data_IF_662059836506
#
_entry.id   IF_662059836506
#
_cell.length_a   1.000
_cell.length_b   1.000
_cell.length_c   1.000
_cell.angle_alpha   90.00
_cell.angle_beta   90.00
_cell.angle_gamma   90.00
#
_symmetry.space_group_name_H-M   'P 1'
#
loop_
_entity.id
_entity.type
_entity.pdbx_description
1 polymer ?
#
# COMPACT_ATOMS: atom_id res chain seq x y z
N UNK A 1 -6.20 -48.73 -10.58
CA UNK A 1 -7.08 -47.37 -9.63
C UNK A 1 -6.09 -46.71 -9.00
N UNK A 2 -5.28 -45.76 -9.03
CA UNK A 2 -4.70 -44.75 -8.67
C UNK A 2 -5.23 -43.25 -9.14
N UNK A 3 -6.24 -42.55 -8.13
CA UNK A 3 -6.43 -41.41 -8.23
C UNK A 3 -5.81 -40.55 -6.77
N UNK A 4 -5.08 -40.26 -6.68
CA UNK A 4 -4.44 -39.35 -5.75
C UNK A 4 -3.61 -38.14 -6.34
N UNK A 5 -4.17 -36.64 -6.80
CA UNK A 5 -3.70 -36.02 -7.39
C UNK A 5 -4.22 -35.22 -6.24
N UNK A 6 -3.59 -34.36 -5.44
CA UNK A 6 -4.17 -32.98 -4.50
C UNK A 6 -4.10 -31.51 -5.65
N UNK A 7 -4.94 -31.11 -6.57
CA UNK A 7 -4.63 -30.07 -6.97
C UNK A 7 -4.56 -28.64 -5.66
N UNK A 8 -3.51 -28.99 -5.46
CA UNK A 8 -3.06 -28.00 -4.33
C UNK A 8 -3.36 -26.55 -5.68
N UNK A 9 -4.54 -26.12 -5.81
CA UNK A 9 -4.25 -24.52 -6.40
C UNK A 9 -3.40 -24.01 -5.39
N UNK A 10 -1.90 -24.01 -5.17
CA UNK A 10 -1.25 -23.05 -4.93
C UNK A 10 -1.45 -21.67 -5.83
N UNK A 11 -2.83 -20.40 -4.63
CA UNK A 11 -2.57 -19.38 -5.61
C UNK A 11 -1.22 -18.78 -5.87
N UNK A 12 -0.55 -18.60 -6.96
CA UNK A 12 0.71 -18.46 -7.38
C UNK A 12 0.52 -16.78 -6.22
N UNK A 13 1.52 -16.97 -4.98
CA UNK A 13 2.28 -15.66 -4.57
C UNK A 13 2.82 -14.57 -5.41
N UNK A 14 2.16 -14.02 -6.53
CA UNK A 14 3.40 -13.17 -7.23
C UNK A 14 3.26 -12.11 -6.34
N UNK A 15 5.01 -12.08 -5.70
CA UNK A 15 5.34 -11.65 -4.97
C UNK A 15 5.63 -10.58 -5.92
N UNK A 16 4.67 -9.33 -5.80
CA UNK A 16 4.59 -8.49 -6.83
C UNK A 16 6.09 -7.31 -6.39
N UNK A 17 6.99 -7.49 -7.35
CA UNK A 17 8.45 -6.62 -6.39
C UNK A 17 8.08 -5.18 -6.80
N UNK A 18 7.08 -4.50 -6.49
CA UNK A 18 7.10 -3.02 -6.26
C UNK A 18 8.52 -2.42 -6.01
N UNK A 19 8.75 -1.89 -7.63
CA UNK A 19 9.89 -1.36 -7.34
C UNK A 19 9.59 0.82 -6.88
N UNK A 20 9.91 0.77 -5.20
CA UNK A 20 9.65 1.39 -4.76
C UNK A 20 9.57 3.38 -5.17
N UNK A 21 10.95 2.53 -5.53
CA UNK A 21 11.25 4.24 -6.43
C UNK A 21 10.84 4.60 -8.05
N UNK A 22 10.20 3.76 -8.78
CA UNK A 22 9.67 4.09 -9.81
C UNK A 22 8.42 4.07 -9.27
N UNK A 23 7.77 3.73 -8.44
CA UNK A 23 6.08 4.31 -7.96
C UNK A 23 6.17 5.25 -7.39
N UNK A 24 7.27 5.96 -6.65
CA UNK A 24 7.21 7.29 -5.75
C UNK A 24 7.65 8.12 -6.94
N UNK A 25 8.44 8.04 -8.25
CA UNK A 25 8.78 8.99 -9.09
C UNK A 25 7.64 8.97 -9.96
N UNK A 26 6.84 8.37 -10.48
CA UNK A 26 5.22 8.24 -10.33
C UNK A 26 4.03 8.72 -9.78
N UNK A 27 4.38 8.65 -8.76
CA UNK A 27 3.51 9.53 -7.22
C UNK A 27 3.50 10.84 -7.36
N UNK A 28 4.81 11.50 -7.84
CA UNK A 28 5.39 12.89 -7.53
C UNK A 28 5.08 13.62 -9.00
N UNK A 29 5.14 12.73 -10.06
CA UNK A 29 4.54 13.42 -10.88
C UNK A 29 2.82 13.78 -11.34
N UNK A 30 2.55 12.27 -10.88
CA UNK A 30 0.61 11.92 -11.25
C UNK A 30 0.42 13.05 -9.63
N UNK A 31 0.65 13.04 -8.78
CA UNK A 31 0.36 13.86 -7.30
C UNK A 31 -0.95 15.14 -7.84
N UNK A 32 -0.05 16.05 -8.80
CA UNK A 32 -0.45 16.99 -9.30
C UNK A 32 -1.62 16.99 -9.32
N UNK A 33 -2.61 15.77 -10.14
CA UNK A 33 -3.60 15.38 -11.21
C UNK A 33 -4.44 15.44 -9.66
N UNK A 34 -4.32 15.03 -8.50
CA UNK A 34 -5.21 14.70 -7.75
C UNK A 34 -6.17 16.34 -7.16
N UNK A 35 -7.26 16.44 -6.89
CA UNK A 35 -8.17 17.33 -6.54
C UNK A 35 -7.38 18.54 -5.45
N UNK A 36 -7.60 19.50 -5.33
CA UNK A 36 -7.44 21.11 -3.71
C UNK A 36 -7.82 20.04 -3.02
N UNK A 37 -6.51 20.25 -2.00
CA UNK A 37 -7.09 19.81 -0.43
C UNK A 37 -6.60 18.26 -0.14
N UNK A 38 -6.19 17.80 -1.45
CA UNK A 38 -5.07 16.72 -0.89
C UNK A 38 -3.93 17.26 -0.21
N UNK A 39 -2.99 16.63 0.77
CA UNK A 39 -1.77 16.42 0.97
C UNK A 39 -0.70 16.95 -0.03
N UNK A 40 0.29 17.72 -0.09
CA UNK A 40 1.59 17.88 -0.84
C UNK A 40 2.08 16.58 -0.88
N UNK A 41 2.79 16.23 -2.46
CA UNK A 41 3.93 14.81 -2.59
C UNK A 41 4.57 14.95 -1.37
N UNK A 42 5.03 15.91 -0.45
CA UNK A 42 5.72 15.72 0.02
C UNK A 42 5.62 15.30 1.93
N UNK A 43 4.37 15.44 1.76
CA UNK A 43 3.59 15.03 3.19
C UNK A 43 3.36 13.50 2.56
N UNK A 44 2.75 13.39 1.72
CA UNK A 44 2.41 12.21 1.35
C UNK A 44 3.37 11.07 1.17
N UNK A 45 4.35 11.76 0.85
CA UNK A 45 5.66 10.77 0.61
C UNK A 45 5.96 9.72 1.95
N UNK A 46 6.04 10.25 3.21
CA UNK A 46 5.94 8.99 4.49
C UNK A 46 4.90 7.86 4.74
N UNK A 47 3.16 8.75 3.96
CA UNK A 47 2.62 7.79 4.00
C UNK A 47 2.63 6.84 2.69
N UNK A 48 3.24 7.24 1.59
CA UNK A 48 2.98 6.28 -0.02
C UNK A 48 4.60 5.22 0.90
N UNK A 49 5.51 5.45 1.07
CA UNK A 49 6.62 4.92 1.41
C UNK A 49 6.58 3.66 2.92
N UNK A 50 5.02 4.27 3.85
CA UNK A 50 4.55 3.09 5.02
C UNK A 50 3.82 2.39 3.93
N UNK A 51 2.86 2.70 3.05
CA UNK A 51 1.75 1.72 2.65
C UNK A 51 2.56 0.81 2.12
N UNK A 52 3.76 1.47 1.12
CA UNK A 52 4.33 0.28 0.74
C UNK A 52 5.49 -0.48 1.12
N UNK A 53 5.91 -0.45 2.56
CA UNK A 53 6.57 -0.68 3.71
C UNK A 53 5.97 -2.19 4.12
N UNK A 54 4.44 -1.74 4.10
CA UNK A 54 3.76 -3.03 5.25
C UNK A 54 3.19 -3.61 3.90
N UNK A 55 3.15 -3.78 2.86
CA UNK A 55 2.70 -4.07 1.61
C UNK A 55 3.81 -5.87 1.29
N UNK A 56 5.23 -4.87 1.49
CA UNK A 56 6.68 -5.59 1.16
C UNK A 56 6.60 -6.49 2.97
N UNK A 57 6.62 -6.44 3.97
CA UNK A 57 5.93 -7.02 4.93
C UNK A 57 4.84 -7.94 4.75
N UNK A 58 4.25 -7.86 4.01
CA UNK A 58 3.16 -8.74 3.90
C UNK A 58 2.38 -8.70 2.18
N UNK A 59 3.40 -9.41 1.65
CA UNK A 59 2.90 -9.86 0.27
C UNK A 59 1.15 -9.88 -0.38
N UNK A 60 0.63 -10.80 0.89
CA UNK A 60 -0.33 -11.68 1.01
C UNK A 60 -1.68 -11.39 1.67
N UNK A 61 -1.24 -10.42 2.59
CA UNK A 61 -2.29 -9.98 3.40
C UNK A 61 -3.30 -8.89 3.13
N UNK A 62 -4.62 -9.31 3.53
CA UNK A 62 -5.59 -8.49 2.79
C UNK A 62 -5.63 -7.01 3.69
N UNK A 63 -5.93 -5.80 2.79
CA UNK A 63 -5.34 -4.87 3.50
C UNK A 63 -6.78 -4.55 4.97
N UNK A 64 -7.99 -4.99 4.66
CA UNK A 64 -8.83 -5.25 5.45
C UNK A 64 -8.46 -5.97 7.12
N UNK A 65 -7.88 -7.02 7.08
CA UNK A 65 -7.25 -7.28 8.12
C UNK A 65 -5.91 -6.59 8.66
N UNK A 66 -5.31 -5.89 7.59
CA UNK A 66 -4.05 -5.16 8.26
C UNK A 66 -4.33 -3.90 8.05
N UNK A 67 -5.62 -3.18 8.24
CA UNK A 67 -6.02 -1.89 8.51
C UNK A 67 -5.49 -1.72 9.91
N UNK A 68 -6.05 -2.09 11.49
CA UNK A 68 -5.80 -2.15 12.41
C UNK A 68 -4.10 -1.61 12.86
N UNK A 69 -3.18 -2.50 12.17
CA UNK A 69 -2.02 -2.18 12.30
C UNK A 69 -1.80 -1.63 11.81
N UNK A 70 -1.76 -1.12 10.34
CA UNK A 70 -1.29 -0.10 10.28
C UNK A 70 -1.95 0.97 11.12
N UNK A 71 -3.22 1.41 11.13
CA UNK A 71 -3.40 2.72 11.87
C UNK A 71 -2.96 2.57 13.51
N UNK A 72 -2.93 1.33 13.41
CA UNK A 72 -1.87 1.30 15.08
C UNK A 72 -0.16 1.84 14.51
N UNK A 73 0.54 1.63 13.84
CA UNK A 73 1.70 1.79 13.70
C UNK A 73 2.06 2.87 12.94
N UNK A 74 0.77 3.37 12.29
CA UNK A 74 0.80 4.60 12.10
C UNK A 74 0.44 6.53 12.60
N UNK A 75 -0.21 5.72 13.75
CA UNK A 75 0.27 6.37 15.05
C UNK A 75 0.85 6.39 15.86
N UNK A 76 2.11 5.87 15.64
CA UNK A 76 3.71 5.96 15.95
C UNK A 76 4.48 6.82 15.18
N UNK A 77 3.82 7.52 13.72
CA UNK A 77 4.78 8.05 13.02
C UNK A 77 4.93 9.67 13.85
N UNK A 78 6.17 10.16 13.73
CA UNK A 78 5.80 11.76 14.29
C UNK A 78 4.81 12.45 13.44
N UNK A 79 4.19 13.45 14.32
CA UNK A 79 3.46 14.50 14.16
C UNK A 79 3.54 15.09 12.67
N UNK A 80 4.70 15.77 12.39
CA UNK A 80 5.42 16.53 11.20
C UNK A 80 5.09 15.43 9.93
N UNK A 81 5.12 14.00 10.41
CA UNK A 81 4.94 12.97 9.00
C UNK A 81 3.49 12.60 8.77
N UNK A 82 3.14 12.90 9.95
CA UNK A 82 1.07 12.00 10.22
C UNK A 82 0.10 12.87 9.53
N UNK A 83 -0.28 12.46 8.16
CA UNK A 83 -1.26 12.98 8.01
C UNK A 83 -2.46 12.86 8.81
N UNK A 84 -3.29 13.72 8.75
CA UNK A 84 -4.87 13.13 8.95
C UNK A 84 -5.28 11.54 8.81
N UNK A 85 -6.11 10.70 9.15
CA UNK A 85 -6.18 9.19 9.18
C UNK A 85 -6.97 9.37 8.05
N UNK A 86 -7.72 10.16 8.30
CA UNK A 86 -9.16 10.05 6.72
C UNK A 86 -8.27 10.17 5.74
N UNK A 87 -7.18 11.22 5.40
CA UNK A 87 -6.24 11.09 4.44
C UNK A 87 -5.52 10.44 4.23
N UNK A 88 -4.88 10.08 5.17
CA UNK A 88 -3.78 8.57 4.89
C UNK A 88 -4.52 7.82 4.23
N UNK A 89 -5.48 7.05 4.87
CA UNK A 89 -6.52 5.91 4.72
C UNK A 89 -6.67 6.55 3.23
N UNK A 90 -6.99 7.40 2.29
CA UNK A 90 -6.70 7.77 1.31
C UNK A 90 -5.87 7.34 -0.14
N UNK A 91 -4.92 7.77 0.57
CA UNK A 91 -3.47 7.64 0.12
C UNK A 91 -3.24 5.92 0.14
N UNK A 92 -3.43 5.43 1.33
CA UNK A 92 -2.73 3.73 1.17
C UNK A 92 -3.94 2.94 0.95
N UNK A 93 -5.20 3.36 0.59
CA UNK A 93 -6.30 2.59 -0.22
C UNK A 93 -6.01 2.76 -1.93
N UNK A 94 -5.48 4.05 -2.15
CA UNK A 94 -4.85 4.36 -3.56
C UNK A 94 -3.93 3.39 -4.07
N UNK A 95 -2.60 3.34 -3.09
CA UNK A 95 -1.54 2.34 -3.30
C UNK A 95 -2.17 1.27 -3.28
N UNK A 96 -2.83 0.85 -2.75
CA UNK A 96 -3.21 -0.75 -2.36
C UNK A 96 -4.32 -1.26 -3.90
N UNK A 97 -5.27 0.01 -3.90
CA UNK A 97 -5.83 -0.76 -5.71
C UNK A 97 -4.57 -0.46 -6.23
N UNK A 98 -3.83 0.07 -6.48
CA UNK A 98 -2.77 0.23 -7.85
C UNK A 98 -1.89 -0.80 -7.54
N UNK A 99 -1.17 -1.76 -6.54
CA UNK A 99 -0.67 -2.44 -6.66
C UNK A 99 -1.43 -3.66 -6.83
N UNK A 100 -3.07 -3.62 -6.58
CA UNK A 100 -3.53 -4.86 -6.51
C UNK A 100 -4.34 -4.40 -8.56
N UNK A 101 -4.42 -3.72 -8.98
CA UNK A 101 -4.74 -3.41 -10.79
C UNK A 101 -3.70 -3.67 -11.76
N UNK A 102 -2.33 -3.37 -10.71
CA UNK A 102 -0.70 -4.05 -11.33
C UNK A 102 -1.07 -5.20 -11.87
#
# INVERSE_FOLDING_TARGET
MNAITPTSQTAQARAIVVDINHELRWWREHYAQYPVGRPSYGQAEPTLKFAYDTYLLHPHAHLDALWPDIRRRYAQLPLHQQLDWARAGQVIGEVWRRILTG
#
